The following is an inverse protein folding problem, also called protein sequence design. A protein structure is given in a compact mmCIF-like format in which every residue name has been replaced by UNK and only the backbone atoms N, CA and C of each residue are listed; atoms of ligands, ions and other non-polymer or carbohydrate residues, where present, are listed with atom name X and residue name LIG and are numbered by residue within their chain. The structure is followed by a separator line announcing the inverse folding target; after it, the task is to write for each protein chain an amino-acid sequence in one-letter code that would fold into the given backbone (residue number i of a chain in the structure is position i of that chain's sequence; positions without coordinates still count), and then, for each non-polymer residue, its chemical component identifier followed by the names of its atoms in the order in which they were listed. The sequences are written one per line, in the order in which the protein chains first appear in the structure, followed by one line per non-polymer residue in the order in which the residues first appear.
data_IF_706099847097
#
_entry.id   IF_706099847097
#
_cell.length_a   1.000
_cell.length_b   1.000
_cell.length_c   1.000
_cell.angle_alpha   90.00
_cell.angle_beta   90.00
_cell.angle_gamma   90.00
#
_symmetry.space_group_name_H-M   'P 1'
#
loop_
_entity.id
_entity.type
_entity.pdbx_description
1 polymer ?
#
# COMPACT_ATOMS: atom_id res chain seq x y z
N UNK A 1 7.47 18.20 18.41
CA UNK A 1 6.22 17.39 18.44
C UNK A 1 5.90 17.18 16.80
N UNK A 2 5.86 16.17 15.64
CA UNK A 2 5.57 15.78 14.22
C UNK A 2 5.16 16.57 13.53
N UNK A 3 4.33 17.97 14.24
CA UNK A 3 3.27 18.66 13.80
C UNK A 3 2.52 18.32 12.69
N UNK A 4 1.73 16.77 12.93
CA UNK A 4 0.54 16.57 12.56
C UNK A 4 -0.80 17.32 12.88
N UNK A 5 -1.27 17.36 12.02
CA UNK A 5 -2.62 18.38 11.92
C UNK A 5 -3.79 17.42 13.04
N UNK A 6 -4.31 18.20 14.23
CA UNK A 6 -5.30 17.41 15.00
C UNK A 6 -6.37 17.66 14.95
N UNK A 7 -6.59 16.42 13.79
CA UNK A 7 -8.44 15.86 13.82
C UNK A 7 -8.72 15.15 14.03
N UNK A 8 -9.70 14.15 14.53
CA UNK A 8 -10.09 12.60 14.99
C UNK A 8 -10.22 12.17 13.68
N UNK A 9 -11.13 12.77 12.49
CA UNK A 9 -10.73 12.00 11.13
C UNK A 9 -9.61 11.81 10.41
N UNK A 10 -8.77 12.32 11.11
CA UNK A 10 -7.46 12.29 10.78
C UNK A 10 -6.38 11.26 11.19
N UNK A 11 -6.58 11.07 12.33
CA UNK A 11 -6.47 10.00 13.50
C UNK A 11 -6.93 8.95 13.13
N UNK A 12 -8.19 9.21 12.76
CA UNK A 12 -8.69 7.46 12.38
C UNK A 12 -8.54 6.86 11.12
N UNK A 13 -7.98 7.76 10.33
CA UNK A 13 -7.88 7.10 8.97
C UNK A 13 -6.31 6.63 9.21
N UNK A 14 -5.22 7.56 9.75
CA UNK A 14 -3.79 6.79 10.31
C UNK A 14 -3.97 5.69 10.85
N UNK A 15 -4.89 5.22 11.96
CA UNK A 15 -5.24 4.26 12.38
C UNK A 15 -5.24 2.92 11.72
N UNK A 16 -6.78 3.28 10.88
CA UNK A 16 -7.22 2.58 9.51
C UNK A 16 -6.35 1.92 8.77
N UNK A 17 -5.92 2.49 8.15
CA UNK A 17 -4.75 2.41 6.64
C UNK A 17 -3.61 1.57 7.50
N UNK A 18 -3.30 2.31 8.54
CA UNK A 18 -2.05 1.28 9.63
C UNK A 18 -2.37 0.09 9.67
N UNK A 19 -3.45 -0.20 10.15
CA UNK A 19 -4.29 -1.42 10.73
C UNK A 19 -4.39 -2.52 9.75
N UNK A 20 -4.83 -1.97 8.74
CA UNK A 20 -5.29 -3.00 7.16
C UNK A 20 -3.71 -2.94 6.74
N UNK A 21 -2.72 -2.09 6.74
CA UNK A 21 -1.57 -2.51 6.13
C UNK A 21 -1.03 -3.54 6.88
N UNK A 22 -0.62 -3.53 8.32
CA UNK A 22 -0.06 -4.97 9.29
C UNK A 22 -0.81 -6.03 8.73
N UNK A 23 -2.49 -5.90 8.53
CA UNK A 23 -3.12 -7.00 8.45
C UNK A 23 -2.65 -7.94 6.97
N UNK A 24 -2.40 -6.95 5.37
CA UNK A 24 -2.62 -7.76 4.58
C UNK A 24 -1.16 -8.26 4.55
N UNK A 25 0.10 -7.30 4.86
CA UNK A 25 1.39 -8.10 5.17
C UNK A 25 1.78 -9.26 5.84
N UNK A 26 1.02 -9.58 7.09
CA UNK A 26 0.86 -10.63 8.05
C UNK A 26 0.44 -11.47 6.84
N UNK A 27 -0.81 -11.48 6.38
CA UNK A 27 -1.54 -12.58 5.62
C UNK A 27 -1.30 -12.57 4.34
N UNK A 28 0.07 -11.90 3.65
CA UNK A 28 1.02 -12.11 2.76
C UNK A 28 2.33 -12.91 3.21
N UNK A 29 2.57 -12.75 4.53
CA UNK A 29 4.32 -13.64 4.80
C UNK A 29 3.28 -14.83 5.15
N UNK A 30 1.70 -15.26 5.89
CA UNK A 30 1.53 -16.67 5.77
C UNK A 30 0.67 -17.61 4.61
N UNK A 31 0.48 -16.63 3.41
CA UNK A 31 0.35 -16.99 1.88
C UNK A 31 1.72 -17.54 1.27
N UNK A 32 2.74 -16.91 1.43
CA UNK A 32 3.93 -17.17 1.45
C UNK A 32 4.53 -18.46 1.72
N UNK A 33 3.78 -18.56 3.34
CA UNK A 33 5.00 -19.76 3.93
C UNK A 33 3.80 -20.78 3.38
N UNK A 34 2.90 -20.78 2.88
CA UNK A 34 1.87 -21.85 2.79
C UNK A 34 1.86 -22.00 1.44
N UNK A 35 2.36 -21.80 0.16
CA UNK A 35 2.82 -21.79 -0.93
C UNK A 35 4.29 -22.88 -1.00
N UNK A 36 5.19 -22.34 0.09
CA UNK A 36 6.38 -22.72 -0.14
C UNK A 36 6.59 -24.11 0.68
N UNK A 37 7.39 -25.32 -0.02
CA UNK A 37 7.69 -26.23 1.05
C UNK A 37 8.91 -26.58 1.63
N UNK A 38 9.56 -25.82 1.71
CA UNK A 38 10.63 -24.98 2.60
C UNK A 38 11.30 -23.84 3.44
N UNK A 39 11.43 -23.44 4.36
CA UNK A 39 11.58 -22.17 5.00
C UNK A 39 12.81 -20.89 3.60
N UNK A 40 13.44 -21.91 3.23
CA UNK A 40 15.03 -21.16 2.50
C UNK A 40 14.03 -20.66 0.84
N UNK A 41 13.04 -21.88 0.59
CA UNK A 41 12.19 -21.10 -0.85
C UNK A 41 11.08 -20.11 -0.07
N UNK A 42 10.43 -19.96 1.13
CA UNK A 42 9.78 -19.41 1.52
C UNK A 42 10.50 -18.00 2.03
N UNK A 43 11.81 -17.75 2.13
CA UNK A 43 12.54 -16.20 1.82
C UNK A 43 12.72 -15.77 0.98
N UNK A 44 13.61 -16.98 -0.43
CA UNK A 44 13.42 -16.04 -1.47
C UNK A 44 12.10 -15.34 -1.83
N UNK A 45 10.67 -16.32 -2.07
CA UNK A 45 9.36 -15.61 -2.80
C UNK A 45 9.51 -14.44 -1.56
N UNK A 46 9.50 -14.38 -0.64
CA UNK A 46 9.01 -13.20 0.94
C UNK A 46 9.67 -11.89 0.02
N UNK A 47 11.60 -12.43 -0.29
CA UNK A 47 12.03 -11.21 -0.84
C UNK A 47 11.85 -10.63 -1.87
N UNK A 48 11.42 -11.48 -2.86
CA UNK A 48 11.39 -11.19 -4.11
C UNK A 48 10.19 -10.06 -4.38
N UNK A 49 8.98 -11.23 -3.77
CA UNK A 49 7.51 -10.26 -3.53
C UNK A 49 7.23 -8.90 -2.73
N UNK A 50 8.15 -9.12 -1.81
CA UNK A 50 8.48 -7.43 -0.71
C UNK A 50 9.30 -6.40 -1.63
N UNK A 51 10.20 -6.62 -2.56
CA UNK A 51 11.39 -6.02 -3.27
C UNK A 51 9.95 -5.79 -4.50
N UNK A 52 8.90 -6.24 -5.03
CA UNK A 52 8.55 -6.23 -5.86
C UNK A 52 7.21 -4.87 -5.59
N UNK A 53 6.55 -4.88 -4.37
CA UNK A 53 5.64 -4.02 -3.46
C UNK A 53 6.18 -2.78 -2.98
N UNK A 54 7.73 -2.79 -2.87
CA UNK A 54 8.33 -1.47 -2.91
C UNK A 54 9.02 -0.96 -3.90
N UNK A 55 9.02 -1.22 -4.86
CA UNK A 55 9.45 -0.70 -6.38
C UNK A 55 7.89 -0.11 -7.13
N UNK A 56 6.73 -0.69 -6.90
CA UNK A 56 5.62 -0.51 -7.18
C UNK A 56 4.51 0.09 -6.42
N UNK A 57 5.07 0.89 -5.28
CA UNK A 57 4.35 1.22 -4.02
C UNK A 57 4.08 2.91 -4.48
N UNK A 58 4.46 3.14 -5.71
CA UNK A 58 4.02 4.60 -6.23
C UNK A 58 5.41 5.60 -5.32
N UNK A 59 5.51 5.27 -4.38
CA UNK A 59 7.41 5.99 -3.57
C UNK A 59 8.12 6.55 -4.74
N UNK A 60 8.87 5.51 -4.77
CA UNK A 60 10.13 5.00 -5.49
C UNK A 60 9.39 5.39 -7.56
N UNK A 61 8.66 4.97 -8.14
CA UNK A 61 8.13 5.45 -9.17
C UNK A 61 6.85 5.81 -9.16
N UNK A 62 6.83 7.37 -9.25
CA UNK A 62 5.23 8.01 -9.47
C UNK A 62 4.61 7.20 -9.82
N UNK A 63 3.38 6.97 -9.75
CA UNK A 63 2.31 6.49 -10.51
C UNK A 63 2.14 7.25 -12.17
N UNK A 64 1.95 8.43 -12.24
CA UNK A 64 2.07 9.10 -13.52
C UNK A 64 3.03 8.59 -14.58
N UNK A 65 4.33 8.26 -13.75
CA UNK A 65 5.54 8.01 -14.91
C UNK A 65 5.50 6.53 -15.03
N UNK A 66 4.46 5.78 -14.33
CA UNK A 66 4.58 4.80 -15.12
C UNK A 66 4.15 3.97 -16.58
N UNK A 67 4.58 3.42 -17.35
CA UNK A 67 4.25 3.08 -18.30
C UNK A 67 3.14 2.61 -18.00
N UNK A 68 1.91 2.52 -19.19
CA UNK A 68 0.79 2.69 -19.90
C UNK A 68 0.49 1.16 -19.48
N UNK A 69 0.99 -0.14 -19.83
CA UNK A 69 1.62 -1.34 -20.21
C UNK A 69 1.67 -1.85 -18.64
N UNK A 70 2.60 -0.79 -17.50
CA UNK A 70 2.83 -1.65 -16.21
C UNK A 70 1.99 -0.88 -15.32
N UNK A 71 1.24 -0.24 -15.58
CA UNK A 71 0.33 0.48 -14.46
C UNK A 71 -0.94 -0.56 -13.63
N UNK A 72 -1.12 -1.50 -14.07
CA UNK A 72 -1.75 -2.33 -13.17
C UNK A 72 -1.05 -3.15 -12.38
N UNK A 73 0.10 -3.29 -12.14
CA UNK A 73 1.20 -3.88 -11.36
C UNK A 73 1.10 -2.79 -10.05
N UNK A 74 0.63 -1.43 -10.10
CA UNK A 74 0.19 -0.13 -9.38
C UNK A 74 -0.92 -0.36 -8.84
N UNK A 75 -1.72 -0.65 -9.46
CA UNK A 75 -3.32 -1.01 -8.80
C UNK A 75 -3.11 -2.02 -8.38
N UNK A 76 -2.68 -3.43 -8.43
CA UNK A 76 -2.53 -4.44 -7.66
C UNK A 76 -1.62 -4.41 -6.38
N UNK A 77 -0.72 -3.58 -6.75
CA UNK A 77 0.20 -3.04 -5.20
C UNK A 77 -0.87 -2.90 -4.07
N UNK A 78 -0.82 -3.36 -2.95
CA UNK A 78 -1.79 -2.73 -1.61
C UNK A 78 -0.65 -1.71 -1.01
N UNK A 79 0.73 -2.10 -1.13
CA UNK A 79 1.07 -0.81 -0.48
C UNK A 79 1.19 0.96 -1.05
N UNK A 80 0.93 0.90 -2.94
CA UNK A 80 0.49 1.85 -3.26
C UNK A 80 -0.91 2.32 -3.12
N UNK A 81 -1.91 2.03 -2.34
CA UNK A 81 -3.05 2.18 -1.57
C UNK A 81 -2.83 2.65 -0.58
N UNK A 82 -1.79 1.69 0.57
CA UNK A 82 -1.65 2.33 2.06
C UNK A 82 -0.57 3.53 1.64
N UNK A 83 -0.39 4.05 1.15
CA UNK A 83 0.86 5.19 0.58
C UNK A 83 -0.38 6.55 0.01
N UNK A 84 -0.89 6.16 -0.83
CA UNK A 84 -2.21 6.72 -1.37
C UNK A 84 -2.99 7.11 -0.03
N UNK A 85 -3.43 6.62 0.79
CA UNK A 85 -4.47 6.88 2.00
C UNK A 85 -3.98 7.68 2.66
N UNK A 86 -1.97 7.13 3.69
CA UNK A 86 -1.72 7.60 4.60
C UNK A 86 -1.33 9.34 3.72
N UNK A 87 -0.96 9.63 3.14
CA UNK A 87 -0.28 10.57 2.46
C UNK A 87 -1.95 11.56 1.92
N UNK A 88 -2.87 11.27 1.58
CA UNK A 88 -3.78 11.80 1.03
C UNK A 88 -4.37 12.55 2.40
N UNK A 89 -4.62 11.23 3.35
CA UNK A 89 -5.69 12.01 4.52
C UNK A 89 -5.32 13.00 5.21
N UNK A 90 -3.57 12.41 5.43
CA UNK A 90 -2.93 13.31 5.75
C UNK A 90 -2.62 15.52 5.51
N UNK A 91 -2.44 14.99 4.35
CA UNK A 91 -1.44 16.33 3.57
C UNK A 91 -2.34 16.79 2.24
N UNK A 92 -3.58 15.85 1.86
CA UNK A 92 -4.33 16.44 0.65
C UNK A 92 -5.32 17.62 0.49
N UNK A 93 -5.55 18.03 2.04
CA UNK A 93 -5.94 19.20 2.35
C UNK A 93 -5.44 19.91 3.13
N UNK A 94 -4.32 19.86 2.89
CA UNK A 94 -3.19 21.40 3.16
C UNK A 94 -2.48 22.06 2.04
N UNK A 95 -3.28 23.66 2.11
CA UNK A 95 -2.26 24.01 1.28
C UNK A 95 -1.54 24.66 1.91
N UNK A 96 -0.37 24.37 2.58
CA UNK A 96 0.89 24.96 3.27
C UNK A 96 1.57 24.57 2.26
N UNK A 97 2.71 26.17 1.59
CA UNK A 97 3.36 26.24 0.68
C UNK A 97 4.23 25.62 1.07
N UNK A 98 5.39 24.84 0.26
CA UNK A 98 6.75 24.19 0.27
C UNK A 98 7.49 24.41 -0.52
N UNK A 99 8.43 24.44 -0.41
CA UNK A 99 9.57 25.09 -2.00
C UNK A 99 9.98 23.99 -2.42
N UNK A 100 9.37 23.71 -3.26
CA UNK A 100 9.88 22.12 -4.29
C UNK A 100 10.59 22.26 -5.69
N UNK A 101 11.29 22.02 -6.52
CA UNK A 101 12.32 22.21 -7.54
C UNK A 101 12.49 23.58 -7.66
N UNK A 102 12.60 24.64 -6.63
CA UNK A 102 12.55 26.15 -6.49
C UNK A 102 11.18 27.02 -6.90
N UNK A 103 10.07 26.16 -6.59
CA UNK A 103 8.67 26.75 -6.95
C UNK A 103 7.92 26.41 -5.35
N UNK A 104 7.12 27.69 -5.39
CA UNK A 104 6.48 27.67 -3.89
C UNK A 104 5.01 26.85 -4.49
N UNK A 105 4.76 25.41 -4.39
CA UNK A 105 3.94 25.02 -4.49
C UNK A 105 2.85 24.90 -3.20
N UNK A 106 1.72 24.40 -3.36
CA UNK A 106 0.67 23.95 -2.43
C UNK A 106 1.35 22.10 -2.34
N UNK A 107 1.38 21.86 -0.91
CA UNK A 107 1.04 19.78 -0.89
C UNK A 107 0.76 19.67 -1.73
N UNK A 108 -1.04 19.64 -1.39
CA UNK A 108 -1.95 19.24 -2.11
C UNK A 108 -1.90 19.15 -3.34
N UNK A 109 -1.42 20.26 -4.14
CA UNK A 109 -0.77 20.45 -5.59
C UNK A 109 0.63 19.44 -6.08
N UNK A 110 1.57 19.22 -5.26
CA UNK A 110 2.33 18.10 -5.58
C UNK A 110 2.34 16.65 -5.30
N UNK A 111 1.29 16.58 -4.77
CA UNK A 111 0.66 15.40 -4.22
C UNK A 111 -0.14 14.39 -5.33
N UNK A 112 -1.14 15.93 -5.86
CA UNK A 112 -1.72 15.51 -6.98
C UNK A 112 -0.91 15.25 -8.75
N UNK A 113 0.26 15.75 -8.81
CA UNK A 113 0.44 16.07 -9.78
C UNK A 113 1.70 15.43 -10.04
N UNK A 114 2.62 15.44 -8.73
CA UNK A 114 3.82 14.23 -8.96
C UNK A 114 3.12 12.82 -8.23
N UNK A 115 2.65 12.41 -7.85
CA UNK A 115 2.32 11.26 -7.37
C UNK A 115 0.88 10.85 -7.84
N UNK A 116 -0.30 11.46 -8.12
CA UNK A 116 -1.12 11.19 -9.01
C UNK A 116 -2.52 11.24 -8.18
N UNK A 117 -1.92 11.46 -6.86
CA UNK A 117 -2.84 10.63 -5.48
C UNK A 117 -4.16 12.28 -5.48
N UNK A 118 -5.29 11.58 -6.03
CA UNK A 118 -6.78 12.62 -5.76
C UNK A 118 -7.59 12.18 -4.54
N UNK A 119 -7.47 13.18 -3.30
CA UNK A 119 -8.47 13.00 -2.21
C UNK A 119 -9.85 13.00 -2.43
N UNK A 120 -10.26 12.79 -3.60
CA UNK A 120 -12.01 12.55 -3.90
C UNK A 120 -12.04 10.80 -3.85
N UNK A 121 -10.75 9.98 -3.74
CA UNK A 121 -11.21 8.75 -4.03
C UNK A 121 -10.76 7.90 -2.95
N UNK A 122 -10.79 8.62 -1.72
CA UNK A 122 -9.97 8.22 -0.54
C UNK A 122 -11.29 7.24 0.35
N UNK A 123 -12.79 7.67 -0.18
CA UNK A 123 -13.81 5.82 -0.09
C UNK A 123 -13.71 4.65 -0.69
N UNK A 124 -12.74 4.72 -2.12
CA UNK A 124 -12.31 3.48 -2.92
C UNK A 124 -11.14 3.32 -2.27
N UNK A 125 -10.38 4.00 -1.60
CA UNK A 125 -9.13 3.84 -1.10
C UNK A 125 -9.28 2.88 0.19
N UNK A 126 -10.05 3.18 1.02
CA UNK A 126 -10.47 2.73 2.27
C UNK A 126 -10.74 1.30 1.29
N UNK A 127 -11.68 1.09 0.76
CA UNK A 127 -12.02 -0.19 -0.01
C UNK A 127 -11.16 -1.21 0.10
N UNK A 128 -10.43 -0.47 -0.70
CA UNK A 128 -9.13 -1.37 -1.27
C UNK A 128 -8.61 -2.29 -0.08
N UNK A 129 -8.31 -0.72 0.56
CA UNK A 129 -7.20 -1.40 1.76
C UNK A 129 -7.90 -2.47 2.46
N UNK A 130 -9.18 -2.86 2.56
CA UNK A 130 -10.22 -3.71 3.36
C UNK A 130 -9.73 -4.95 2.38
N UNK A 131 -10.01 -5.06 1.16
CA UNK A 131 -10.29 -6.11 0.20
C UNK A 131 -9.03 -6.74 0.75
N UNK A 132 -7.47 -6.32 0.54
CA UNK A 132 -6.56 -6.94 0.21
C UNK A 132 -5.90 -7.80 1.69
N UNK A 133 -6.63 -7.69 2.83
CA UNK A 133 -6.49 -8.61 3.65
C UNK A 133 -7.08 -9.47 4.00
N UNK A 134 -8.28 -9.53 3.10
CA UNK A 134 -9.63 -10.44 2.80
C UNK A 134 -9.36 -11.56 1.92
N UNK A 135 -8.42 -11.24 0.95
CA UNK A 135 -8.20 -12.02 -0.27
C UNK A 135 -6.97 -12.11 0.00
N UNK A 136 -5.77 -12.24 0.84
CA UNK A 136 -4.78 -12.58 1.22
C UNK A 136 -5.29 -13.47 2.48
N UNK A 137 -5.64 -13.71 3.07
CA UNK A 137 -6.46 -14.67 4.11
C UNK A 137 -7.31 -15.54 3.36
N UNK A 138 -8.43 -15.28 2.11
CA UNK A 138 -9.02 -16.56 1.34
C UNK A 138 -8.03 -17.00 1.05
N UNK A 139 -6.78 -16.84 0.25
CA UNK A 139 -6.05 -17.34 -0.71
C UNK A 139 -5.22 -18.01 0.40
N UNK A 140 -4.95 -17.93 1.63
CA UNK A 140 -3.98 -18.47 2.58
C UNK A 140 -4.66 -19.55 3.21
N UNK A 141 -6.09 -19.77 3.63
CA UNK A 141 -6.81 -20.67 3.88
C UNK A 141 -6.94 -21.80 2.81
N UNK A 142 -7.21 -21.18 1.78
CA UNK A 142 -7.10 -22.09 -0.03
C UNK A 142 -5.86 -23.15 0.29
N UNK A 143 -5.02 -22.17 -0.24
CA UNK A 143 -3.58 -23.14 0.01
C UNK A 143 -2.89 -23.84 1.16
N UNK A 144 -3.56 -23.60 2.30
CA UNK A 144 -3.01 -24.44 3.67
C UNK A 144 -4.20 -25.55 3.46
N UNK A 145 -4.93 -25.59 2.60
CA UNK A 145 -5.85 -27.13 2.40
C UNK A 145 -5.44 -27.81 1.53
N UNK A 146 -4.90 -27.18 0.30
CA UNK A 146 -4.87 -27.79 -0.88
C UNK A 146 -3.28 -28.15 -0.94
N UNK A 147 -2.24 -27.67 -0.48
CA UNK A 147 -0.84 -27.50 -0.25
C UNK A 147 -0.54 -27.87 0.88
N UNK A 148 -1.33 -28.83 1.89
CA UNK A 148 -0.43 -29.06 3.61
C UNK A 148 0.98 -29.95 2.84
N UNK A 149 1.82 -29.49 2.84
CA UNK A 149 2.95 -30.38 3.37
C UNK A 149 3.38 -30.55 4.30
N UNK A 150 2.82 -30.71 5.28
CA UNK A 150 3.20 -30.90 6.55
C UNK A 150 2.41 -32.39 6.68
N UNK A 151 1.95 -32.83 5.26
CA UNK A 151 0.63 -34.15 5.63
C UNK A 151 1.43 -35.29 4.78
N UNK A 152 2.16 -35.05 4.16
CA UNK A 152 3.36 -35.94 3.28
C UNK A 152 4.63 -36.66 4.19
#
# INVERSE_FOLDING_TARGET
MIGYYWSPFKVFWYFYATFCTFLYFVYLGMLIVSLSPNSQVAGILATAAYTILNLFSGFLMPGPKIPKWWIWCYWICPTSWSLNGLLTSQYGDMKKEILIFGELKPVSSFLKDYFGFQHDHLGFVAVALLVFPVVFASLFAYFIDKLNFQRR
#
